data_IF_190493502073
#
_entry.id   IF_190493502073
#
_cell.length_a   1.000
_cell.length_b   1.000
_cell.length_c   1.000
_cell.angle_alpha   90.00
_cell.angle_beta   90.00
_cell.angle_gamma   90.00
#
_symmetry.space_group_name_H-M   'P 1'
#
loop_
_entity.id
_entity.type
_entity.pdbx_description
1 polymer ?
#
# COMPACT_ATOMS: atom_id res chain seq x y z
N UNK A 1 -94.61 22.05 -8.80
CA UNK A 1 -93.69 21.00 -8.44
C UNK A 1 -92.25 20.60 -8.71
N UNK A 2 -91.53 22.03 -8.39
CA UNK A 2 -90.43 21.62 -8.60
C UNK A 2 -89.31 21.24 -8.02
N UNK A 3 -88.81 20.14 -8.74
CA UNK A 3 -87.71 18.82 -7.87
C UNK A 3 -85.84 19.88 -8.02
N UNK A 4 -85.69 20.41 -6.87
CA UNK A 4 -84.23 20.78 -6.62
C UNK A 4 -83.11 19.48 -6.55
N UNK A 5 -82.59 19.76 -7.45
CA UNK A 5 -81.83 18.12 -7.69
C UNK A 5 -79.79 18.96 -6.66
N UNK A 6 -80.06 18.68 -5.70
CA UNK A 6 -78.48 18.96 -5.24
C UNK A 6 -77.40 18.14 -5.78
N UNK A 7 -76.27 18.97 -6.50
CA UNK A 7 -75.22 17.76 -6.77
C UNK A 7 -74.13 18.13 -5.40
N UNK A 8 -73.73 16.89 -5.78
CA UNK A 8 -72.13 16.63 -4.62
C UNK A 8 -70.77 17.66 -4.77
N UNK A 9 -70.87 18.30 -4.08
CA UNK A 9 -69.47 18.89 -4.18
C UNK A 9 -68.43 17.89 -3.92
N UNK A 10 -67.67 17.49 -4.59
CA UNK A 10 -66.17 16.81 -4.75
C UNK A 10 -65.18 17.50 -4.20
N UNK A 11 -64.39 17.36 -2.97
CA UNK A 11 -63.34 18.20 -2.40
C UNK A 11 -62.38 17.64 -3.11
N UNK A 12 -61.19 17.92 -3.81
CA UNK A 12 -59.78 18.06 -4.23
C UNK A 12 -58.93 17.38 -3.20
N UNK A 13 -58.21 16.25 -2.88
CA UNK A 13 -57.43 15.93 -1.94
C UNK A 13 -55.97 15.98 -2.34
N UNK A 14 -55.95 16.97 -2.08
CA UNK A 14 -54.18 17.91 -2.04
C UNK A 14 -53.25 16.30 -1.65
N UNK A 15 -52.69 15.94 -2.39
CA UNK A 15 -51.00 14.68 -2.69
C UNK A 15 -50.44 15.69 -1.96
N UNK A 16 -50.28 15.72 -0.98
CA UNK A 16 -48.47 16.42 0.00
C UNK A 16 -47.54 14.91 -0.80
N UNK A 17 -46.92 15.32 -1.34
CA UNK A 17 -46.19 14.68 -2.16
C UNK A 17 -44.63 15.33 -0.84
N UNK A 18 -44.55 14.41 -0.04
CA UNK A 18 -43.21 14.76 0.68
C UNK A 18 -42.22 14.14 -0.05
N UNK A 19 -41.21 15.30 -0.42
CA UNK A 19 -39.81 15.18 -0.75
C UNK A 19 -39.43 14.82 0.25
N UNK A 20 -38.98 13.09 0.29
CA UNK A 20 -37.59 12.81 0.62
C UNK A 20 -36.70 13.15 -0.14
N UNK A 21 -36.17 14.17 0.73
CA UNK A 21 -34.91 14.62 0.88
C UNK A 21 -34.05 13.43 0.59
N UNK A 22 -33.10 13.14 -0.73
CA UNK A 22 -32.27 12.01 -0.68
C UNK A 22 -30.84 13.19 0.35
N UNK A 23 -30.64 12.99 1.27
CA UNK A 23 -29.30 13.27 1.88
C UNK A 23 -28.67 13.21 1.39
N UNK A 24 -27.61 14.31 0.25
CA UNK A 24 -26.53 14.13 -0.47
C UNK A 24 -25.61 13.92 0.29
N UNK A 25 -24.88 12.73 -0.47
CA UNK A 25 -23.85 12.84 -0.07
C UNK A 25 -22.70 13.29 0.13
N UNK A 26 -22.70 14.71 -0.06
CA UNK A 26 -21.69 15.64 -0.28
C UNK A 26 -21.94 16.36 1.35
N UNK A 27 -23.00 15.88 2.02
CA UNK A 27 -23.23 16.66 3.07
C UNK A 27 -22.61 15.28 4.79
N UNK A 28 -22.87 13.88 3.84
CA UNK A 28 -22.03 13.29 4.95
C UNK A 28 -20.68 13.33 5.90
N UNK A 29 -19.99 14.19 5.32
CA UNK A 29 -18.71 14.41 5.48
C UNK A 29 -18.51 15.35 6.52
N UNK A 30 -19.25 16.16 6.63
CA UNK A 30 -19.35 17.47 7.49
C UNK A 30 -19.28 16.90 8.55
N UNK A 31 -18.34 17.95 9.36
CA UNK A 31 -18.60 17.62 11.09
C UNK A 31 -17.91 15.78 11.54
N UNK A 32 -17.43 14.81 10.57
CA UNK A 32 -16.78 14.13 10.59
C UNK A 32 -15.57 13.58 10.88
N UNK A 33 -14.97 12.60 11.43
CA UNK A 33 -13.70 11.86 11.48
C UNK A 33 -13.76 11.13 10.17
N UNK A 34 -12.46 11.16 9.43
CA UNK A 34 -11.81 9.75 8.61
C UNK A 34 -10.65 9.33 8.75
N UNK A 35 -10.61 8.06 9.02
CA UNK A 35 -9.07 7.61 9.60
C UNK A 35 -8.45 6.80 8.84
N UNK A 36 -7.25 7.34 8.16
CA UNK A 36 -5.88 6.61 7.83
C UNK A 36 -5.48 5.35 8.56
N UNK A 37 -5.63 3.85 8.64
CA UNK A 37 -5.33 3.00 9.69
C UNK A 37 -3.79 2.71 8.49
N UNK A 38 -3.23 3.05 9.16
CA UNK A 38 -1.67 2.61 8.95
C UNK A 38 -1.25 1.34 9.55
N UNK A 39 -1.09 0.33 7.84
CA UNK A 39 -0.69 -1.45 8.83
C UNK A 39 0.98 -1.85 9.48
N UNK A 40 1.39 -0.66 9.74
CA UNK A 40 2.79 -0.49 10.01
C UNK A 40 2.89 0.64 11.86
N UNK A 41 4.13 0.66 11.89
CA UNK A 41 4.35 1.38 13.10
C UNK A 41 4.72 2.99 12.63
N UNK A 42 4.97 3.83 13.11
CA UNK A 42 5.25 5.23 13.13
C UNK A 42 6.35 5.17 12.58
N UNK A 43 6.99 6.45 11.49
CA UNK A 43 8.05 6.95 10.96
C UNK A 43 8.40 5.73 9.77
N UNK A 44 7.70 4.72 9.72
CA UNK A 44 8.32 4.01 7.88
C UNK A 44 7.51 4.49 7.04
N UNK A 45 8.00 4.27 5.99
CA UNK A 45 7.50 4.93 4.62
C UNK A 45 6.08 4.98 4.61
N UNK A 46 5.33 3.67 4.89
CA UNK A 46 4.03 3.42 5.06
C UNK A 46 3.23 4.45 6.05
N UNK A 47 3.81 5.10 6.84
CA UNK A 47 3.14 6.07 8.27
C UNK A 47 3.74 7.71 7.58
N UNK A 48 4.93 7.82 6.59
CA UNK A 48 4.54 8.76 6.17
C UNK A 48 3.87 8.68 4.88
N UNK A 49 3.12 8.55 4.19
CA UNK A 49 2.35 8.36 3.20
C UNK A 49 1.17 8.64 3.67
N UNK A 50 0.90 7.96 4.86
CA UNK A 50 -0.49 8.18 5.41
C UNK A 50 -0.16 9.64 5.72
N UNK A 51 0.34 10.20 6.54
CA UNK A 51 0.30 11.31 7.12
C UNK A 51 0.54 12.32 5.97
N UNK A 52 0.93 12.19 4.98
CA UNK A 52 1.22 13.37 3.88
C UNK A 52 0.09 13.13 3.74
N UNK A 53 -0.64 12.03 2.79
CA UNK A 53 -2.11 12.07 2.31
C UNK A 53 -3.25 12.56 3.54
N UNK A 54 -3.31 12.35 4.76
CA UNK A 54 -4.05 12.97 5.61
C UNK A 54 -4.13 14.61 5.82
N UNK A 55 -2.91 15.53 5.68
CA UNK A 55 -2.88 16.90 5.52
C UNK A 55 -3.35 17.70 4.49
N UNK A 56 -3.60 16.70 3.39
CA UNK A 56 -3.94 17.49 1.87
C UNK A 56 -5.83 16.82 1.35
N UNK A 57 -5.90 15.24 2.29
CA UNK A 57 -7.13 14.80 1.38
C UNK A 57 -8.27 15.67 1.79
N UNK A 58 -8.61 16.15 3.02
CA UNK A 58 -9.66 16.05 3.22
C UNK A 58 -10.53 17.79 2.77
N UNK A 59 -9.67 18.50 2.27
CA UNK A 59 -9.99 19.53 1.74
C UNK A 59 -10.28 19.46 0.13
N UNK A 60 -10.60 18.26 -0.45
CA UNK A 60 -11.19 17.57 -1.82
C UNK A 60 -12.32 17.14 -1.42
N UNK A 61 -12.59 16.51 -0.08
CA UNK A 61 -14.09 15.82 0.16
C UNK A 61 -14.89 17.07 0.56
N UNK A 62 -16.00 16.82 0.14
CA UNK A 62 -17.16 17.75 0.28
C UNK A 62 -17.38 17.46 1.79
N UNK A 63 -17.73 18.85 2.21
CA UNK A 63 -17.99 19.57 4.35
C UNK A 63 -16.51 18.73 4.72
N UNK A 64 -15.44 18.71 4.30
CA UNK A 64 -13.75 19.23 4.36
C UNK A 64 -13.61 18.58 6.07
N UNK A 65 -13.35 16.62 6.06
CA UNK A 65 -13.91 16.27 7.22
C UNK A 65 -12.39 16.20 7.51
N UNK A 66 -12.05 16.13 9.44
CA UNK A 66 -11.01 15.74 9.58
C UNK A 66 -10.33 14.47 9.16
N UNK A 67 -9.16 14.47 9.04
CA UNK A 67 -8.54 13.43 8.34
C UNK A 67 -7.41 12.53 9.95
N UNK A 68 -7.56 11.85 10.13
CA UNK A 68 -6.44 10.98 11.36
C UNK A 68 -5.82 10.00 10.95
N UNK A 69 -4.53 9.79 11.20
CA UNK A 69 -3.97 8.55 11.28
C UNK A 69 -3.75 7.70 12.33
N UNK A 70 -4.33 6.57 12.53
CA UNK A 70 -3.63 5.12 13.25
C UNK A 70 -3.18 4.63 12.58
N UNK A 71 -1.68 4.21 13.84
CA UNK A 71 -1.16 3.27 13.59
C UNK A 71 -1.34 1.45 14.17
N UNK A 72 -1.68 0.45 12.86
CA UNK A 72 -1.85 -0.69 13.44
C UNK A 72 -1.10 -1.88 13.15
N UNK A 73 -0.46 -2.06 13.79
CA UNK A 73 0.82 -2.97 12.62
C UNK A 73 0.72 -4.25 13.65
N UNK A 74 0.91 -5.08 11.98
CA UNK A 74 0.64 -6.74 12.61
C UNK A 74 0.49 -7.68 11.53
N UNK A 75 1.31 -8.64 11.51
CA UNK A 75 1.45 -9.48 10.11
C UNK A 75 1.61 -9.08 8.80
N UNK A 76 2.61 -8.02 9.08
CA UNK A 76 2.94 -7.21 7.80
C UNK A 76 1.84 -6.58 7.20
N UNK A 77 1.16 -5.56 7.75
CA UNK A 77 -0.02 -5.29 7.45
C UNK A 77 -1.49 -5.88 7.88
N UNK A 78 -1.10 -7.58 7.80
CA UNK A 78 -2.61 -8.18 6.79
C UNK A 78 -3.67 -7.92 8.51
N UNK A 79 -3.26 -7.74 9.76
CA UNK A 79 -3.67 -7.03 10.77
C UNK A 79 -5.20 -6.11 10.46
N UNK A 80 -4.81 -4.63 9.80
CA UNK A 80 -5.38 -3.65 9.11
C UNK A 80 -5.99 -3.82 7.91
N UNK A 81 -5.45 -4.94 6.78
CA UNK A 81 -6.53 -5.06 5.98
C UNK A 81 -7.65 -5.84 6.18
N UNK A 82 -7.94 -6.81 7.11
CA UNK A 82 -8.73 -7.47 8.13
C UNK A 82 -9.71 -6.76 8.41
N UNK A 83 -9.46 -5.44 9.61
CA UNK A 83 -10.49 -4.94 10.34
C UNK A 83 -11.22 -4.16 9.60
N UNK A 84 -11.00 -3.93 7.88
CA UNK A 84 -11.84 -3.35 7.08
C UNK A 84 -13.41 -4.18 7.25
N UNK A 85 -13.27 -5.55 6.80
CA UNK A 85 -14.12 -6.42 6.48
C UNK A 85 -14.70 -6.79 8.22
N UNK A 86 -13.73 -6.66 9.10
CA UNK A 86 -14.27 -7.34 10.61
C UNK A 86 -14.91 -5.93 10.94
N UNK A 87 -14.38 -5.51 12.35
CA UNK A 87 -15.27 -4.30 13.23
C UNK A 87 -14.79 -2.65 12.49
N UNK A 88 -14.24 -2.16 11.14
CA UNK A 88 -14.25 -1.29 10.71
C UNK A 88 -15.37 -0.63 10.59
N UNK A 89 -15.87 0.50 11.10
CA UNK A 89 -17.21 1.24 10.54
C UNK A 89 -17.30 1.22 8.49
N UNK A 90 -18.03 0.80 7.66
CA UNK A 90 -18.46 0.07 6.67
C UNK A 90 -19.49 1.80 5.96
N UNK A 91 -18.80 2.90 6.33
CA UNK A 91 -19.38 3.79 6.03
C UNK A 91 -18.85 4.82 5.36
N UNK A 92 -17.58 4.45 4.67
CA UNK A 92 -16.61 5.33 4.21
C UNK A 92 -15.68 6.36 4.89
N UNK A 93 -15.66 5.91 6.69
CA UNK A 93 -14.58 6.92 7.06
C UNK A 93 -13.56 5.87 7.70
N UNK A 94 -13.36 5.06 7.04
CA UNK A 94 -11.86 4.12 6.98
C UNK A 94 -11.31 3.80 5.92
N UNK A 95 -10.21 4.47 5.78
CA UNK A 95 -9.50 3.38 4.78
C UNK A 95 -8.08 3.44 5.32
N UNK A 96 -6.91 2.16 4.63
CA UNK A 96 -6.32 1.79 5.26
C UNK A 96 -4.91 1.86 3.91
N UNK A 97 -3.91 1.71 4.32
CA UNK A 97 -2.55 2.02 3.42
C UNK A 97 -1.91 0.78 4.26
N UNK A 98 -1.91 -0.32 3.44
CA UNK A 98 -1.46 -1.47 3.75
C UNK A 98 0.48 -2.37 2.44
N UNK A 99 0.55 -3.24 2.56
CA UNK A 99 1.60 -3.85 1.75
C UNK A 99 1.05 -4.48 0.92
N UNK A 100 1.39 -3.99 -0.02
CA UNK A 100 0.93 -5.20 -1.50
C UNK A 100 1.45 -6.32 -1.97
N UNK A 101 2.33 -7.01 -0.96
CA UNK A 101 2.79 -8.09 -1.30
C UNK A 101 1.75 -8.77 -0.61
N UNK A 102 0.75 -8.51 0.32
CA UNK A 102 -0.49 -9.12 0.36
C UNK A 102 -1.36 -9.59 -0.37
N UNK A 103 -1.29 -8.51 -1.62
CA UNK A 103 -2.13 -9.36 -2.84
C UNK A 103 -2.30 -10.37 -3.31
N UNK A 104 -0.36 -10.11 -3.83
CA UNK A 104 0.45 -11.30 -4.31
C UNK A 104 0.53 -13.14 -3.17
N UNK A 105 0.47 -12.97 -1.92
CA UNK A 105 0.33 -13.56 -0.89
C UNK A 105 -0.93 -14.42 -1.33
N UNK A 106 -1.97 -13.50 -1.19
CA UNK A 106 -3.42 -13.86 -1.63
C UNK A 106 -3.84 -15.26 -2.44
N UNK A 107 -3.20 -14.92 -3.58
CA UNK A 107 -3.39 -16.20 -4.80
C UNK A 107 -2.35 -17.63 -4.06
N UNK A 108 -1.29 -16.96 -3.61
CA UNK A 108 -0.30 -18.05 -3.23
C UNK A 108 -0.57 -18.60 -1.85
N UNK A 109 -1.28 -17.98 -0.71
CA UNK A 109 -1.62 -18.54 0.66
C UNK A 109 -3.29 -18.03 0.83
N UNK A 110 -4.43 -18.55 0.13
CA UNK A 110 -5.39 -17.55 0.20
C UNK A 110 -6.43 -18.37 1.69
N UNK A 111 -5.71 -18.87 1.98
CA UNK A 111 -5.99 -19.70 3.50
C UNK A 111 -5.69 -19.30 4.68
N UNK A 112 -4.24 -18.53 4.41
CA UNK A 112 -3.31 -17.86 5.57
C UNK A 112 -4.00 -15.90 5.21
N UNK A 113 -3.71 -15.78 4.57
CA UNK A 113 -4.57 -14.13 3.92
C UNK A 113 -6.24 -14.15 4.10
N UNK A 114 -7.34 -14.52 3.72
CA UNK A 114 -8.40 -14.72 3.81
C UNK A 114 -8.77 -13.36 3.42
N UNK A 115 -8.22 -12.54 2.51
CA UNK A 115 -8.57 -11.36 2.06
C UNK A 115 -8.68 -11.62 0.43
N UNK A 116 -9.90 -11.18 -0.23
CA UNK A 116 -10.01 -11.54 -1.62
C UNK A 116 -9.58 -9.86 -2.24
N UNK A 117 -8.71 -9.49 -2.70
CA UNK A 117 -8.20 -7.99 -3.05
C UNK A 117 -8.96 -7.52 -4.77
N UNK A 118 -9.67 -8.27 -5.47
CA UNK A 118 -10.71 -8.41 -6.43
C UNK A 118 -11.86 -7.66 -6.05
N UNK A 119 -12.34 -7.62 -4.39
CA UNK A 119 -13.21 -7.33 -3.77
C UNK A 119 -13.24 -6.51 -2.63
N UNK A 120 -12.35 -5.89 -2.71
CA UNK A 120 -11.91 -4.33 -1.71
C UNK A 120 -12.39 -3.39 -2.89
N UNK A 121 -12.45 -2.10 -1.96
CA UNK A 121 -12.73 -0.78 -2.85
C UNK A 121 -11.21 -0.25 -3.02
N UNK A 122 -10.65 -0.11 -4.21
CA UNK A 122 -9.47 0.44 -4.14
C UNK A 122 -10.16 2.26 -4.43
N UNK A 123 -8.75 2.91 -3.79
CA UNK A 123 -8.96 3.85 -3.77
C UNK A 123 -7.67 4.68 -4.65
N UNK A 124 -6.85 4.13 -5.07
CA UNK A 124 -5.42 4.53 -6.02
C UNK A 124 -4.51 4.15 -4.95
N UNK A 125 -3.33 4.37 -5.66
CA UNK A 125 -2.33 4.31 -4.78
C UNK A 125 -0.80 5.26 -5.03
N UNK A 126 -0.66 6.05 -4.24
CA UNK A 126 0.34 7.62 -4.33
C UNK A 126 1.63 7.27 -5.05
N UNK A 127 2.13 6.07 -5.53
CA UNK A 127 3.46 5.97 -5.86
C UNK A 127 3.71 4.09 -5.97
N UNK A 128 4.57 3.48 -7.61
CA UNK A 128 4.83 2.38 -7.21
C UNK A 128 5.98 2.26 -6.09
N UNK A 129 5.97 0.89 -5.55
CA UNK A 129 7.35 0.82 -4.37
C UNK A 129 8.62 0.64 -5.42
N UNK A 130 9.77 1.41 -5.21
CA UNK A 130 11.01 1.58 -5.15
C UNK A 130 11.91 0.46 -4.46
N UNK A 131 11.68 -0.70 -4.49
CA UNK A 131 12.72 -1.71 -3.30
C UNK A 131 13.92 -2.10 -3.89
N UNK A 132 14.78 -1.67 -2.73
CA UNK A 132 16.20 -1.63 -2.42
C UNK A 132 17.33 -2.55 -1.90
N UNK A 133 17.92 -4.02 -1.94
CA UNK A 133 18.72 -4.10 -0.42
C UNK A 133 20.02 -3.06 -0.46
N UNK A 134 20.06 -3.11 0.87
CA UNK A 134 21.65 -2.05 1.15
C UNK A 134 21.70 -2.63 2.45
N UNK A 135 23.12 -2.23 2.66
CA UNK A 135 24.36 -2.61 3.80
C UNK A 135 24.32 -1.17 4.55
N UNK A 136 24.68 -1.23 5.67
CA UNK A 136 24.80 -0.09 6.59
C UNK A 136 26.17 -0.12 7.09
N UNK A 137 26.66 1.37 7.44
CA UNK A 137 27.54 1.45 8.00
C UNK A 137 28.70 1.49 7.21
N UNK A 138 30.23 2.02 7.31
CA UNK A 138 31.37 1.77 6.68
C UNK A 138 32.21 0.08 6.43
N UNK A 139 31.63 -0.91 7.10
CA UNK A 139 31.69 -2.21 6.79
C UNK A 139 30.60 -2.79 6.20
N UNK A 140 29.47 -2.22 5.88
CA UNK A 140 28.59 -2.78 5.40
C UNK A 140 28.45 -3.22 3.84
N UNK A 141 27.92 -4.27 3.31
CA UNK A 141 27.35 -4.48 2.25
C UNK A 141 27.21 -3.67 1.20
N UNK A 142 28.48 -3.40 0.21
CA UNK A 142 28.33 -2.60 -0.98
C UNK A 142 28.01 -3.05 -2.24
N UNK A 143 28.00 -4.48 -2.50
CA UNK A 143 27.71 -4.63 -3.88
C UNK A 143 27.09 -5.92 -4.01
N UNK A 144 26.54 -7.11 -4.67
CA UNK A 144 26.18 -8.46 -5.16
C UNK A 144 27.20 -9.57 -4.58
N UNK A 145 28.50 -9.15 -5.05
CA UNK A 145 29.49 -9.62 -4.57
C UNK A 145 30.29 -9.79 -3.50
N UNK A 146 29.80 -8.49 -2.83
CA UNK A 146 30.31 -8.48 -1.13
C UNK A 146 29.33 -9.07 -0.73
N UNK A 147 27.87 -8.93 -1.30
CA UNK A 147 26.74 -9.79 -0.20
C UNK A 147 27.26 -10.92 -0.30
N UNK A 148 27.44 -11.77 -0.98
CA UNK A 148 27.58 -13.47 -1.97
C UNK A 148 28.72 -14.07 -0.93
N UNK A 149 30.18 -13.23 -1.01
CA UNK A 149 30.92 -13.78 0.11
C UNK A 149 30.37 -13.31 1.80
N UNK A 150 29.62 -12.99 1.98
CA UNK A 150 29.17 -12.72 3.38
C UNK A 150 29.08 -14.49 3.80
N UNK A 151 29.47 -14.76 5.46
CA UNK A 151 28.86 -16.09 5.86
C UNK A 151 27.72 -16.01 5.99
N UNK A 152 26.97 -14.56 6.43
CA UNK A 152 25.32 -14.86 6.88
C UNK A 152 25.07 -12.67 6.27
N UNK A 153 24.30 -12.20 5.87
CA UNK A 153 23.44 -11.07 5.66
C UNK A 153 22.41 -10.89 6.27
N UNK A 154 22.35 -10.29 7.79
CA UNK A 154 20.87 -10.14 8.73
C UNK A 154 20.05 -9.21 8.23
N UNK A 155 18.84 -9.64 8.17
CA UNK A 155 18.28 -8.51 7.34
C UNK A 155 16.80 -8.66 8.35
N UNK A 156 16.13 -7.46 8.73
CA UNK A 156 14.85 -6.93 9.49
C UNK A 156 13.81 -7.52 8.66
N UNK A 157 12.63 -8.53 9.07
CA UNK A 157 11.17 -8.30 8.27
C UNK A 157 9.93 -8.03 9.07
N UNK A 158 8.77 -7.40 8.63
CA UNK A 158 7.55 -7.33 10.00
C UNK A 158 7.09 -9.00 9.45
N UNK A 159 6.83 -9.77 8.79
CA UNK A 159 6.31 -10.66 8.41
C UNK A 159 6.52 -11.61 7.19
N UNK A 160 6.05 -12.39 6.73
CA UNK A 160 6.37 -13.36 5.75
C UNK A 160 5.39 -13.01 4.94
N UNK A 161 5.26 -12.56 3.42
CA UNK A 161 4.71 -11.52 2.78
C UNK A 161 4.38 -10.19 2.68
N UNK A 162 5.30 -9.53 3.94
CA UNK A 162 5.85 -8.34 3.77
C UNK A 162 6.97 -7.72 2.62
N UNK A 163 7.02 -7.20 1.93
CA UNK A 163 7.97 -6.83 0.37
C UNK A 163 9.26 -6.78 1.19
N UNK A 164 9.66 -6.40 2.20
CA UNK A 164 11.05 -6.34 2.83
C UNK A 164 11.53 -8.13 2.98
N UNK A 165 10.41 -8.57 3.50
CA UNK A 165 10.82 -10.07 3.77
C UNK A 165 10.64 -11.25 2.23
N UNK A 166 10.07 -10.71 1.28
CA UNK A 166 9.66 -11.26 -0.24
C UNK A 166 11.27 -11.02 -0.92
N UNK A 167 11.55 -9.56 -0.91
CA UNK A 167 13.03 -9.46 -1.55
C UNK A 167 14.38 -10.57 -1.13
N UNK A 168 14.13 -10.35 0.44
CA UNK A 168 15.36 -11.12 0.82
C UNK A 168 15.35 -12.51 0.94
N UNK A 169 14.06 -13.31 0.78
CA UNK A 169 13.66 -14.41 0.39
C UNK A 169 13.76 -14.25 -0.42
N UNK A 170 13.87 -13.73 -1.81
CA UNK A 170 13.74 -13.49 -3.40
C UNK A 170 15.24 -13.77 -3.47
N UNK A 171 16.45 -13.48 -2.67
CA UNK A 171 17.49 -13.27 -2.74
C UNK A 171 18.45 -15.04 -2.15
N UNK A 172 17.55 -15.40 -1.67
CA UNK A 172 18.05 -16.54 -0.57
C UNK A 172 17.51 -17.56 -1.49
N UNK A 173 16.44 -17.43 -2.07
CA UNK A 173 15.59 -18.95 -2.73
C UNK A 173 15.76 -18.99 -4.01
N UNK A 174 15.61 -17.99 -5.15
CA UNK A 174 16.30 -17.87 -6.30
C UNK A 174 17.70 -17.75 -6.65
N UNK A 175 18.60 -17.07 -5.82
CA UNK A 175 20.24 -16.90 -6.37
C UNK A 175 20.89 -17.59 -5.16
N UNK A 176 20.25 -18.20 -3.80
CA UNK A 176 21.04 -19.16 -3.04
C UNK A 176 21.85 -18.14 -2.55
N UNK A 177 21.85 -16.56 -2.17
CA UNK A 177 22.30 -15.55 -1.21
C UNK A 177 22.29 -15.97 0.32
N UNK A 178 23.86 -15.72 1.16
CA UNK A 178 23.45 -15.96 2.08
C UNK A 178 23.02 -14.62 3.73
N UNK A 179 21.50 -15.22 2.78
CA UNK A 179 20.31 -13.72 3.77
C UNK A 179 19.62 -14.91 4.60
N UNK A 180 19.92 -13.97 6.12
CA UNK A 180 19.17 -14.46 7.05
C UNK A 180 18.10 -13.11 7.09
N UNK A 181 16.89 -13.97 7.91
CA UNK A 181 15.66 -12.73 8.35
C UNK A 181 15.49 -12.94 9.22
N UNK A 182 15.15 -12.01 10.57
CA UNK A 182 14.98 -11.89 11.62
C UNK A 182 12.82 -11.21 11.48
N UNK A 183 12.17 -12.21 11.90
CA UNK A 183 10.41 -11.59 11.55
C UNK A 183 10.35 -11.15 12.91
N UNK A 184 9.07 -10.42 12.86
CA UNK A 184 8.37 -9.83 14.13
C UNK A 184 8.72 -8.34 14.40
N UNK A 185 9.63 -7.37 13.48
CA UNK A 185 9.63 -5.82 12.97
C UNK A 185 8.34 -5.06 13.30
N UNK A 186 7.94 -4.63 13.89
CA UNK A 186 6.68 -3.57 13.82
C UNK A 186 6.52 -2.95 12.69
N UNK A 187 8.13 -2.41 12.08
CA UNK A 187 7.98 -1.43 10.85
C UNK A 187 9.58 -1.51 10.49
N UNK A 188 9.55 -0.69 9.27
CA UNK A 188 10.98 -0.16 8.79
C UNK A 188 11.44 1.12 10.17
N UNK A 189 10.75 1.22 10.55
CA UNK A 189 11.32 2.44 11.93
C UNK A 189 12.10 1.72 13.06
N UNK A 190 11.71 0.44 13.13
CA UNK A 190 12.10 -0.64 14.43
C UNK A 190 13.12 -1.33 13.72
N UNK A 191 13.28 -1.48 12.74
CA UNK A 191 14.18 -2.27 11.98
C UNK A 191 15.47 -1.12 11.72
N UNK A 192 15.54 -0.38 11.25
CA UNK A 192 16.46 1.28 11.41
C UNK A 192 16.90 1.30 12.73
N UNK A 193 16.18 1.15 14.00
CA UNK A 193 16.87 1.56 15.38
C UNK A 193 17.99 -0.32 15.59
N UNK A 194 17.44 -1.42 14.86
CA UNK A 194 18.61 -2.36 15.29
C UNK A 194 19.59 -2.51 13.89
N UNK A 195 19.48 -2.00 13.12
CA UNK A 195 20.85 -1.43 11.59
C UNK A 195 21.35 -0.71 12.67
N UNK A 196 21.08 0.40 13.44
CA UNK A 196 22.18 1.22 14.14
C UNK A 196 22.83 0.46 15.45
N UNK A 197 22.29 -0.26 16.00
CA UNK A 197 22.63 -1.15 16.89
C UNK A 197 23.33 -2.22 16.59
N UNK A 198 23.52 -2.74 14.95
CA UNK A 198 24.41 -3.27 14.74
C UNK A 198 23.55 -4.50 15.12
N UNK A 199 22.89 -4.96 15.07
CA UNK A 199 21.86 -6.10 15.37
C UNK A 199 21.56 -6.67 13.76
N UNK A 200 21.05 -5.80 12.56
CA UNK A 200 21.24 -6.02 11.05
C UNK A 200 21.77 -5.32 10.63
N UNK A 201 22.42 -6.22 9.53
CA UNK A 201 23.34 -5.88 8.53
C UNK A 201 22.75 -4.87 7.63
N UNK A 202 21.51 -4.82 7.35
CA UNK A 202 20.57 -3.85 6.18
C UNK A 202 19.38 -3.93 5.98
N UNK A 203 18.62 -3.63 5.12
CA UNK A 203 17.15 -4.20 4.70
C UNK A 203 17.01 -4.10 3.35
N UNK A 204 16.09 -4.92 2.98
CA UNK A 204 15.20 -5.11 1.94
C UNK A 204 14.37 -4.35 1.34
N UNK A 205 14.28 -2.99 1.47
CA UNK A 205 12.62 -2.18 1.64
C UNK A 205 12.92 -1.62 0.56
N UNK A 206 11.71 -0.57 0.76
CA UNK A 206 11.45 0.70 0.02
C UNK A 206 12.77 1.67 0.12
N UNK A 207 12.96 1.91 -0.93
CA UNK A 207 14.78 3.00 -1.03
C UNK A 207 13.61 4.70 -0.38
N UNK A 208 12.31 4.94 -0.38
CA UNK A 208 11.66 5.70 0.35
C UNK A 208 11.67 5.58 1.64
N UNK A 209 11.65 4.99 2.47
CA UNK A 209 12.00 4.46 3.78
C UNK A 209 13.39 4.72 4.18
N UNK A 210 14.32 4.55 3.85
CA UNK A 210 15.59 5.16 3.81
C UNK A 210 15.65 6.48 4.59
N UNK A 211 16.46 7.09 5.61
CA UNK A 211 16.48 7.86 6.14
C UNK A 211 17.23 9.09 5.15
N UNK A 212 17.52 10.10 4.52
CA UNK A 212 18.02 11.15 3.78
C UNK A 212 19.17 11.22 4.13
N UNK A 213 19.38 11.56 5.32
CA UNK A 213 20.72 11.92 5.96
C UNK A 213 21.89 10.24 6.00
N UNK A 214 21.18 9.26 5.74
CA UNK A 214 21.86 7.68 5.87
C UNK A 214 22.08 7.59 4.71
N UNK A 215 21.75 8.25 3.04
CA UNK A 215 21.72 8.33 1.71
C UNK A 215 22.91 9.41 1.76
N UNK A 216 22.64 10.17 2.25
CA UNK A 216 24.04 11.78 2.17
C UNK A 216 24.67 11.57 2.67
N UNK A 217 24.70 11.03 3.59
CA UNK A 217 26.17 10.36 4.80
C UNK A 217 26.69 9.33 4.01
N UNK A 218 26.27 8.59 3.46
CA UNK A 218 26.68 7.37 2.59
C UNK A 218 27.02 6.42 3.79
N UNK A 219 25.96 6.74 4.63
CA UNK A 219 25.70 4.94 5.67
C UNK A 219 24.95 3.98 4.95
N UNK A 220 23.79 4.47 4.33
CA UNK A 220 23.69 3.52 3.30
C UNK A 220 24.05 3.00 1.81
N UNK A 221 23.71 1.90 1.71
CA UNK A 221 24.90 1.54 0.87
C UNK A 221 23.70 0.58 -0.46
N UNK A 222 23.16 1.15 -0.68
CA UNK A 222 21.98 0.50 -2.12
C UNK A 222 22.79 0.02 -3.41
N UNK A 223 22.59 -1.26 -3.21
CA UNK A 223 23.49 -2.19 -4.13
C UNK A 223 22.15 -3.24 -4.98
N UNK A 224 21.20 -3.42 -4.65
CA UNK A 224 20.59 -4.56 -5.64
C UNK A 224 18.93 -3.62 -5.44
N UNK A 225 18.21 -3.16 -6.68
CA UNK A 225 17.27 -3.28 -7.05
C UNK A 225 16.26 -4.16 -7.70
N UNK A 226 14.71 -3.77 -7.24
CA UNK A 226 13.74 -5.16 -7.34
C UNK A 226 12.78 -4.56 -8.54
N UNK A 227 13.30 -3.50 -8.94
CA UNK A 227 12.42 -3.48 -10.59
C UNK A 227 13.36 -2.67 -11.10
N UNK A 228 13.10 -3.38 -12.79
CA UNK A 228 14.11 -2.72 -13.82
C UNK A 228 14.28 -1.58 -13.81
N UNK A 229 13.26 -0.51 -14.29
CA UNK A 229 13.22 0.75 -14.41
C UNK A 229 14.10 1.18 -12.92
N UNK A 230 14.94 1.99 -13.39
CA UNK A 230 15.96 2.91 -12.29
C UNK A 230 15.09 4.39 -12.24
N UNK A 231 14.45 4.78 -11.50
CA UNK A 231 14.43 6.38 -10.95
C UNK A 231 15.52 7.02 -10.71
N UNK A 232 15.85 8.57 -11.30
CA UNK A 232 17.02 9.23 -10.73
C UNK A 232 17.76 9.32 -9.52
N UNK A 233 16.56 9.17 -8.26
CA UNK A 233 16.82 8.67 -6.97
C UNK A 233 17.94 7.70 -6.36
N UNK A 234 17.48 6.42 -7.05
CA UNK A 234 18.45 5.23 -6.94
C UNK A 234 19.48 5.28 -7.60
N UNK A 235 20.31 4.96 -6.56
CA UNK A 235 22.02 5.09 -7.06
C UNK A 235 22.31 4.10 -7.99
N UNK A 236 23.03 3.86 -9.15
CA UNK A 236 23.54 3.17 -10.33
C UNK A 236 24.10 1.87 -9.64
N UNK A 237 24.48 2.22 -8.33
CA UNK A 237 25.22 0.88 -7.13
C UNK A 237 23.90 0.07 -7.40
N UNK A 238 22.77 0.18 -6.95
CA UNK A 238 21.68 -0.88 -7.09
C UNK A 238 21.32 -1.37 -8.36
N UNK A 239 22.45 -2.55 -8.53
CA UNK A 239 21.87 -3.13 -9.75
C UNK A 239 21.00 -3.75 -9.56
N UNK A 240 19.76 -3.82 -11.01
CA UNK A 240 18.93 -5.16 -11.33
C UNK A 240 18.63 -6.11 -10.94
N UNK A 241 18.13 -6.59 -9.80
CA UNK A 241 18.14 -8.27 -9.61
C UNK A 241 18.08 -9.13 -10.36
N UNK A 242 17.30 -8.65 -11.68
CA UNK A 242 17.06 -9.93 -12.75
C UNK A 242 18.20 -9.87 -14.06
N UNK A 243 19.23 -8.63 -13.93
CA UNK A 243 20.06 -8.84 -14.37
C UNK A 243 21.27 -10.36 -13.76
N UNK A 244 20.98 -11.10 -12.75
CA UNK A 244 21.74 -11.90 -12.33
C UNK A 244 21.07 -13.71 -12.32
N UNK A 245 19.41 -13.44 -12.91
CA UNK A 245 18.81 -14.59 -13.37
C UNK A 245 19.84 -15.07 -14.32
N UNK A 246 19.51 -16.54 -14.36
CA UNK A 246 20.70 -17.53 -15.04
C UNK A 246 19.69 -18.45 -15.86
N UNK A 247 18.32 -17.66 -15.66
CA UNK A 247 17.44 -18.80 -16.47
C UNK A 247 16.10 -18.42 -16.10
N UNK A 248 15.17 -18.93 -17.34
CA UNK A 248 13.78 -17.99 -17.33
C UNK A 248 13.07 -18.31 -16.72
N UNK A 249 13.37 -19.54 -15.41
CA UNK A 249 12.43 -20.28 -14.32
C UNK A 249 12.68 -19.40 -12.89
N UNK A 250 14.00 -18.35 -12.80
CA UNK A 250 14.18 -17.18 -11.84
C UNK A 250 13.66 -16.16 -12.29
N UNK A 251 13.70 -15.80 -13.71
CA UNK A 251 13.27 -14.26 -13.88
C UNK A 251 11.57 -14.47 -13.44
N UNK A 252 10.76 -15.65 -14.24
CA UNK A 252 9.54 -15.73 -14.04
C UNK A 252 9.02 -15.66 -12.54
N UNK A 253 9.82 -16.24 -11.84
CA UNK A 253 9.74 -16.45 -10.05
C UNK A 253 9.94 -14.90 -9.61
N UNK A 254 10.64 -14.21 -10.02
CA UNK A 254 11.01 -12.67 -9.84
C UNK A 254 9.49 -11.59 -10.35
N UNK A 255 9.14 -12.26 -11.62
CA UNK A 255 7.73 -11.49 -11.88
C UNK A 255 6.53 -11.32 -11.34
N UNK A 256 6.40 -12.62 -10.72
CA UNK A 256 5.33 -13.05 -9.79
C UNK A 256 5.37 -12.66 -8.56
N UNK A 257 6.18 -12.15 -7.66
CA UNK A 257 6.70 -12.12 -6.30
C UNK A 257 6.71 -10.33 -6.40
N UNK A 258 7.45 -9.25 -7.51
CA UNK A 258 7.52 -7.99 -7.79
C UNK A 258 6.14 -7.62 -8.12
N UNK A 259 5.03 -8.23 -8.60
CA UNK A 259 3.77 -7.65 -8.95
C UNK A 259 3.40 -6.47 -7.76
N UNK A 260 3.54 -6.77 -6.69
CA UNK A 260 3.14 -5.78 -4.92
C UNK A 260 4.09 -4.23 -5.40
N UNK A 261 5.12 -4.34 -5.88
CA UNK A 261 5.74 -3.58 -6.32
C UNK A 261 5.55 -2.31 -7.22
N UNK A 262 4.58 -3.01 -8.20
CA UNK A 262 3.78 -2.08 -9.41
C UNK A 262 3.08 -1.46 -8.63
N UNK A 263 1.99 -2.08 -7.68
CA UNK A 263 1.41 -1.31 -6.39
C UNK A 263 1.27 -0.39 -5.57
N UNK A 264 2.54 -0.53 -5.40
CA UNK A 264 3.28 0.51 -4.19
C UNK A 264 3.09 0.63 -3.41
N UNK A 265 2.49 1.76 -3.32
CA UNK A 265 1.75 3.07 -2.02
C UNK A 265 -0.12 2.97 -1.59
N UNK A 266 -0.94 1.76 -1.89
CA UNK A 266 -2.07 1.31 -2.08
C UNK A 266 -3.27 1.95 -0.86
N UNK A 267 -3.77 2.75 -1.24
CA UNK A 267 -5.21 2.59 0.01
C UNK A 267 -6.41 1.77 -0.52
N UNK A 268 -7.06 1.82 -0.15
CA UNK A 268 -8.62 0.79 0.15
C UNK A 268 -9.55 1.22 1.44
N UNK A 269 -10.42 0.67 0.90
CA UNK A 269 -11.64 0.29 1.83
C UNK A 269 -12.67 -0.88 1.84
N UNK A 270 -13.48 -0.82 2.48
CA UNK A 270 -14.35 -2.08 2.68
C UNK A 270 -15.46 -1.59 1.25
N UNK A 271 -15.37 -2.53 0.59
CA UNK A 271 -16.73 -2.95 -0.33
C UNK A 271 -17.65 -2.54 -0.22
N UNK A 272 -18.34 -3.20 1.28
CA UNK A 272 -19.54 -2.77 1.60
C UNK A 272 -19.92 -1.24 1.71
N UNK A 273 -18.75 -0.43 1.60
CA UNK A 273 -19.28 1.26 2.10
C UNK A 273 -20.02 1.64 0.74
N UNK A 274 -21.19 2.57 0.86
CA UNK A 274 -22.09 2.66 -0.17
C UNK A 274 -21.16 3.61 -1.44
N UNK A 275 -21.35 3.06 -2.29
CA UNK A 275 -20.87 3.15 -3.88
C UNK A 275 -20.76 5.18 -3.89
N UNK A 276 -21.40 5.57 -3.87
CA UNK A 276 -21.20 7.55 -3.47
C UNK A 276 -20.01 8.26 -2.80
N UNK A 277 -20.50 7.08 -1.82
CA UNK A 277 -18.97 7.54 -0.50
C UNK A 277 -17.87 6.93 -1.04
N UNK A 278 -17.76 5.75 -1.57
CA UNK A 278 -16.46 5.80 -2.59
C UNK A 278 -16.41 6.33 -3.94
N UNK A 279 -17.06 7.02 -4.34
CA UNK A 279 -17.23 7.66 -5.36
C UNK A 279 -16.40 9.50 -5.24
N UNK A 280 -16.82 9.76 -4.43
CA UNK A 280 -16.23 10.74 -3.34
C UNK A 280 -14.76 10.95 -2.81
N UNK A 281 -14.44 9.64 -2.30
CA UNK A 281 -12.87 9.27 -1.75
C UNK A 281 -12.54 9.13 -2.42
N UNK A 282 -12.45 8.00 -3.78
CA UNK A 282 -11.86 8.38 -5.29
C UNK A 282 -11.28 9.42 -5.50
N UNK A 283 -12.58 10.30 -5.91
CA UNK A 283 -11.83 11.51 -6.43
C UNK A 283 -10.94 12.06 -5.73
N UNK A 284 -11.49 12.74 -4.64
CA UNK A 284 -10.80 13.41 -3.39
C UNK A 284 -9.31 13.02 -3.31
N UNK A 285 -9.35 11.77 -3.65
CA UNK A 285 -7.79 10.97 -3.58
C UNK A 285 -7.13 11.28 -4.90
N UNK A 286 -7.46 10.96 -6.03
CA UNK A 286 -7.12 11.31 -7.59
C UNK A 286 -6.80 12.99 -7.63
N UNK A 287 -7.31 14.50 -6.79
CA UNK A 287 -7.44 15.87 -6.65
C UNK A 287 -6.03 15.85 -5.66
N UNK A 288 -6.35 15.19 -4.76
CA UNK A 288 -4.42 15.25 -3.86
C UNK A 288 -3.48 15.18 -4.64
N UNK A 289 -3.49 13.82 -5.44
CA UNK A 289 -2.43 13.57 -6.28
C UNK A 289 -1.61 14.45 -6.71
N UNK A 290 -2.68 15.36 -7.53
CA UNK A 290 -2.14 16.78 -8.47
C UNK A 290 -2.17 17.99 -7.70
N UNK A 291 -2.49 17.95 -6.27
CA UNK A 291 -2.47 19.23 -5.87
C UNK A 291 -0.83 20.00 -5.13
N UNK A 292 -0.98 21.57 -5.63
CA UNK A 292 0.80 21.74 -5.61
C UNK A 292 1.05 21.89 -4.19
N UNK A 293 0.47 21.84 -3.41
CA UNK A 293 0.84 21.65 -1.73
C UNK A 293 0.98 20.50 -1.13
N UNK A 294 0.48 19.36 -1.87
CA UNK A 294 0.53 17.84 -1.43
C UNK A 294 2.14 17.31 -1.97
N UNK A 295 1.84 17.84 -3.14
CA UNK A 295 3.51 17.61 -4.05
C UNK A 295 4.15 18.43 -3.54
N UNK A 296 4.86 19.75 -3.42
CA UNK A 296 5.67 20.14 -2.34
C UNK A 296 5.57 19.67 -1.08
N UNK A 297 4.68 19.34 -0.17
CA UNK A 297 5.40 18.39 1.12
C UNK A 297 5.90 17.17 0.47
N UNK A 298 5.59 16.10 -0.33
CA UNK A 298 6.26 15.04 -0.50
C UNK A 298 7.90 15.51 -1.31
N UNK A 299 7.65 16.57 -2.20
CA UNK A 299 9.50 16.67 -2.71
C UNK A 299 9.90 17.11 -1.59
N UNK A 300 9.75 17.95 -0.56
CA UNK A 300 10.41 18.40 0.55
C UNK A 300 10.88 17.41 1.76
N UNK A 301 10.42 15.69 1.64
CA UNK A 301 10.78 14.65 2.24
C UNK A 301 11.12 13.62 1.18
N UNK A 302 11.42 14.13 0.34
CA UNK A 302 12.44 12.89 -0.83
C UNK A 302 11.32 11.96 -0.99
N UNK A 303 10.05 11.85 -0.50
CA UNK A 303 9.22 11.18 -1.17
C UNK A 303 8.30 10.93 -2.75
N UNK A 304 8.75 10.06 -3.73
CA UNK A 304 8.01 10.00 -5.42
C UNK A 304 6.44 10.19 -5.18
N UNK A 305 6.02 10.58 -5.66
CA UNK A 305 4.48 10.94 -6.47
C UNK A 305 4.25 10.12 -7.77
N UNK A 306 3.81 9.36 -7.90
CA UNK A 306 3.30 8.41 -9.26
C UNK A 306 2.53 7.95 -9.59
N UNK A 307 1.16 8.37 -9.19
CA UNK A 307 0.02 7.51 -8.57
C UNK A 307 -0.72 6.81 -9.79
N UNK A 308 -0.94 6.13 -9.40
CA UNK A 308 -2.27 5.06 -9.73
C UNK A 308 -3.43 5.24 -9.56
N UNK A 309 -4.57 5.13 -10.46
CA UNK A 309 -5.67 5.00 -10.07
C UNK A 309 -6.28 3.54 -9.09
N UNK A 310 -7.80 3.45 -8.94
CA UNK A 310 -8.20 2.57 -8.25
C UNK A 310 -8.41 1.77 -9.40
N UNK A 311 -8.83 2.13 -10.88
CA UNK A 311 -9.03 1.08 -11.86
C UNK A 311 -7.47 0.39 -12.39
N UNK A 312 -6.42 1.63 -12.66
CA UNK A 312 -4.98 1.05 -12.43
C UNK A 312 -4.54 -0.36 -11.38
N UNK A 313 -5.04 0.02 -10.29
CA UNK A 313 -4.83 -0.61 -8.98
C UNK A 313 -5.03 -2.06 -8.93
N UNK A 314 -6.71 -1.77 -9.33
CA UNK A 314 -7.74 -3.09 -9.93
C UNK A 314 -7.11 -4.36 -11.12
N UNK A 315 -6.49 -3.57 -11.84
CA UNK A 315 -6.52 -3.91 -13.53
C UNK A 315 -4.85 -5.14 -13.00
N UNK A 316 -3.69 -4.53 -12.33
CA UNK A 316 -2.90 -5.40 -11.69
C UNK A 316 -3.06 -6.13 -10.97
N UNK A 317 -4.41 -6.37 -10.25
CA UNK A 317 -4.62 -6.97 -9.27
C UNK A 317 -5.48 -8.53 -10.43
N UNK A 318 -5.83 -7.95 -11.20
CA UNK A 318 -6.70 -8.79 -12.60
C UNK A 318 -5.46 -9.32 -13.21
N UNK A 319 -4.35 -8.98 -13.35
CA UNK A 319 -3.53 -8.93 -14.28
C UNK A 319 -2.92 -10.42 -13.80
N UNK A 320 -2.37 -10.19 -12.27
CA UNK A 320 -2.24 -11.58 -10.88
C UNK A 320 -2.97 -12.42 -11.43
N UNK A 321 -4.15 -12.30 -10.93
CA UNK A 321 -5.02 -13.19 -10.92
C UNK A 321 -5.36 -14.05 -12.70
N UNK A 322 -4.51 -13.76 -13.02
CA UNK A 322 -4.55 -14.66 -14.68
C UNK A 322 -2.60 -15.08 -14.90
N UNK A 323 -2.21 -14.65 -13.62
CA UNK A 323 -0.76 -15.75 -14.04
C UNK A 323 -1.00 -17.12 -13.68
N UNK A 324 0.21 -18.08 -14.67
CA UNK A 324 -0.41 -19.72 -14.51
C UNK A 324 -0.13 -20.40 -13.28
N UNK A 325 -0.98 -21.43 -12.66
CA UNK A 325 -0.68 -21.83 -11.67
C UNK A 325 0.81 -22.48 -11.04
N UNK A 326 1.31 -22.71 -12.07
CA UNK A 326 2.87 -23.47 -12.58
C UNK A 326 4.10 -22.04 -11.52
N UNK A 327 3.27 -20.48 -12.40
CA UNK A 327 4.18 -19.38 -11.86
C UNK A 327 4.32 -19.07 -10.29
N UNK A 328 2.43 -19.29 -10.14
CA UNK A 328 2.39 -18.98 -8.44
C UNK A 328 3.15 -20.04 -7.59
N UNK A 329 2.74 -21.47 -8.33
CA UNK A 329 3.56 -22.63 -7.38
C UNK A 329 4.80 -22.48 -6.89
N UNK A 330 5.76 -21.65 -7.99
CA UNK A 330 7.09 -21.67 -7.94
C UNK A 330 7.07 -20.67 -7.37
N UNK A 331 6.56 -19.50 -7.02
CA UNK A 331 6.58 -17.87 -6.10
C UNK A 331 5.99 -18.50 -4.96
N UNK A 332 5.51 -19.89 -4.29
CA UNK A 332 5.51 -20.07 -3.10
C UNK A 332 6.69 -20.48 -2.20
N UNK A 333 7.55 -21.30 -2.69
CA UNK A 333 8.85 -21.07 -2.10
C UNK A 333 9.27 -19.80 -1.45
N UNK A 334 9.09 -18.74 -2.14
CA UNK A 334 9.75 -17.60 -1.23
C UNK A 334 8.97 -17.22 -0.47
N UNK A 335 7.36 -17.54 0.05
CA UNK A 335 6.55 -17.36 1.22
C UNK A 335 6.83 -18.10 2.46
N UNK A 336 7.46 -19.23 1.89
CA UNK A 336 7.72 -20.16 3.03
C UNK A 336 9.37 -20.21 3.87
#
# INVERSE_FOLDING_TARGET
MARVTSAPTVLPSALFMGSLGLARADDFYKGRTLSIVVGFSTGGGYDLYGRNLARHLGKHIPGNPTIVVQNQPGAGSLTAVRSLDGNAPKDGTVMVIFNPGLVTQSFIEPQMVRVDFRKVAWMGAVTPDFRVCYGFGPNGVKSWDDMMKRKEFILGSTARGSGNYINGASLRVVFNAPVRQILGFPGSGDQRIAIERGELDGDCGSYSSIPADWIASHKAHPFVRFIEQRPPEIPESAVYVGSFARNDEQKQILDVVNVGDEIGRPFIMSAQVPADRLAIVRKAFNETMSDPAFLADMEKQLLPVNPLTAEQSEAIVVKLAKASPAAIAKAKAIYQ
#
